data_IF_890509124779
#
_entry.id   IF_890509124779
#
_cell.length_a   1.000
_cell.length_b   1.000
_cell.length_c   1.000
_cell.angle_alpha   90.00
_cell.angle_beta   90.00
_cell.angle_gamma   90.00
#
_symmetry.space_group_name_H-M   'P 1'
#
loop_
_entity.id
_entity.type
_entity.pdbx_description
1 polymer ?
#
# COMPACT_ATOMS: atom_id res chain seq x y z
N UNK A 1 -97.39 -51.30 16.10
CA UNK A 1 -96.99 -49.73 15.58
C UNK A 1 -95.25 -50.70 16.26
N UNK A 2 -94.78 -51.08 15.12
CA UNK A 2 -93.60 -52.16 15.00
C UNK A 2 -92.58 -51.11 15.25
N UNK A 3 -91.72 -51.01 16.62
CA UNK A 3 -90.66 -50.45 16.65
C UNK A 3 -89.35 -51.15 16.21
N UNK A 4 -89.03 -51.08 15.02
CA UNK A 4 -87.97 -51.05 14.54
C UNK A 4 -86.82 -50.67 14.59
N UNK A 5 -85.94 -50.81 16.03
CA UNK A 5 -84.51 -50.62 16.79
C UNK A 5 -83.35 -51.27 15.90
N UNK A 6 -83.39 -51.11 14.94
CA UNK A 6 -81.81 -51.74 13.83
C UNK A 6 -80.79 -51.71 14.78
N UNK A 7 -80.46 -52.90 15.30
CA UNK A 7 -79.23 -53.32 15.81
C UNK A 7 -78.88 -53.92 14.97
N UNK A 8 -76.88 -53.77 14.98
CA UNK A 8 -76.28 -55.00 14.09
C UNK A 8 -76.23 -55.81 15.08
N UNK A 9 -75.86 -57.40 14.97
CA UNK A 9 -75.77 -58.32 15.38
C UNK A 9 -74.39 -58.72 14.94
N UNK A 10 -73.19 -58.82 16.38
CA UNK A 10 -71.98 -59.73 15.83
C UNK A 10 -72.16 -61.04 16.22
N UNK A 11 -71.86 -61.61 15.22
CA UNK A 11 -72.04 -63.43 15.30
C UNK A 11 -70.13 -63.78 15.04
N UNK A 12 -70.11 -64.12 16.50
CA UNK A 12 -68.86 -64.60 16.34
C UNK A 12 -69.05 -66.44 16.09
N UNK A 13 -67.97 -66.84 15.55
CA UNK A 13 -68.56 -68.43 15.10
C UNK A 13 -66.86 -68.99 15.78
N UNK A 14 -67.06 -69.26 16.42
CA UNK A 14 -65.72 -70.02 17.01
C UNK A 14 -65.90 -72.01 16.69
N UNK A 15 -64.40 -72.07 15.68
CA UNK A 15 -64.13 -73.39 15.14
C UNK A 15 -64.28 -74.68 16.36
N UNK A 16 -65.10 -75.04 16.03
CA UNK A 16 -65.21 -76.68 16.86
C UNK A 16 -66.42 -76.64 18.03
N UNK A 17 -68.33 -75.80 18.13
CA UNK A 17 -69.18 -76.02 18.85
C UNK A 17 -70.20 -74.97 18.21
N UNK A 18 -71.24 -75.61 18.24
CA UNK A 18 -72.65 -74.39 18.06
C UNK A 18 -73.02 -73.67 19.38
N UNK A 19 -72.23 -72.88 19.29
CA UNK A 19 -72.31 -71.33 20.37
C UNK A 19 -72.56 -70.38 19.29
N UNK A 20 -73.58 -70.06 18.90
CA UNK A 20 -73.85 -68.56 18.30
C UNK A 20 -73.59 -67.77 19.32
N UNK A 21 -72.90 -66.96 19.80
CA UNK A 21 -72.93 -65.49 20.72
C UNK A 21 -73.88 -64.02 20.05
N UNK A 22 -74.95 -64.11 19.86
CA UNK A 22 -75.82 -63.07 19.59
C UNK A 22 -75.48 -61.98 20.16
N UNK A 23 -74.26 -61.02 20.29
CA UNK A 23 -74.53 -59.78 20.69
C UNK A 23 -75.18 -58.40 19.97
N UNK A 24 -76.11 -58.11 20.60
CA UNK A 24 -76.61 -57.20 19.90
C UNK A 24 -76.27 -55.95 19.96
N UNK A 25 -75.38 -55.17 19.81
CA UNK A 25 -75.14 -53.62 19.84
C UNK A 25 -76.07 -52.45 19.31
N UNK A 26 -76.33 -51.84 19.85
CA UNK A 26 -77.27 -50.85 19.44
C UNK A 26 -76.21 -49.56 18.79
N UNK A 27 -76.91 -49.12 17.54
CA UNK A 27 -76.29 -48.28 16.84
C UNK A 27 -75.88 -47.22 17.29
N UNK A 28 -76.29 -46.61 18.57
CA UNK A 28 -75.75 -45.57 19.52
C UNK A 28 -74.21 -45.66 20.09
N UNK A 29 -74.31 -47.12 20.74
CA UNK A 29 -72.90 -47.45 20.73
C UNK A 29 -72.12 -47.47 19.82
N UNK A 30 -72.33 -48.03 18.99
CA UNK A 30 -70.92 -47.86 17.35
C UNK A 30 -70.80 -46.27 17.30
N UNK A 31 -71.85 -45.40 16.84
CA UNK A 31 -71.60 -44.19 17.03
C UNK A 31 -71.04 -43.34 18.11
N UNK A 32 -70.96 -43.80 19.25
CA UNK A 32 -70.35 -43.28 20.61
C UNK A 32 -69.06 -44.11 20.76
N UNK A 33 -68.35 -44.86 20.35
CA UNK A 33 -67.15 -45.75 19.96
C UNK A 33 -66.35 -45.29 18.86
N UNK A 34 -67.06 -45.00 17.68
CA UNK A 34 -66.79 -43.90 16.64
C UNK A 34 -66.01 -42.72 17.15
N UNK A 35 -66.93 -41.63 17.52
CA UNK A 35 -66.52 -40.53 18.18
C UNK A 35 -65.39 -40.50 19.31
N UNK A 36 -65.71 -41.67 20.05
CA UNK A 36 -64.54 -41.53 20.93
C UNK A 36 -62.69 -41.70 20.40
N UNK A 37 -63.18 -42.62 19.35
CA UNK A 37 -61.65 -43.30 18.33
C UNK A 37 -60.87 -41.96 17.80
N UNK A 38 -62.11 -41.23 16.88
CA UNK A 38 -61.80 -39.82 16.43
C UNK A 38 -61.14 -39.02 17.41
N UNK A 39 -61.94 -38.90 18.41
CA UNK A 39 -61.27 -37.98 19.23
C UNK A 39 -60.05 -38.34 19.94
N UNK A 40 -59.49 -39.74 20.06
CA UNK A 40 -58.53 -39.90 21.06
C UNK A 40 -57.58 -39.50 19.72
N UNK A 41 -57.76 -40.30 18.32
CA UNK A 41 -56.81 -39.59 17.02
C UNK A 41 -56.53 -38.65 17.09
N UNK A 42 -57.44 -37.12 17.02
CA UNK A 42 -57.33 -36.19 17.16
C UNK A 42 -55.92 -35.60 18.44
N UNK A 43 -56.47 -35.91 19.12
CA UNK A 43 -55.76 -35.67 20.65
C UNK A 43 -54.48 -36.04 20.61
N UNK A 44 -54.12 -37.48 20.23
CA UNK A 44 -52.64 -38.20 19.87
C UNK A 44 -52.18 -37.15 18.59
N UNK A 45 -52.87 -36.94 17.38
CA UNK A 45 -52.70 -36.29 16.62
C UNK A 45 -51.90 -34.47 16.99
N UNK A 46 -52.24 -34.23 17.74
CA UNK A 46 -52.29 -32.81 18.44
C UNK A 46 -51.40 -33.03 19.50
N UNK A 47 -51.01 -33.95 20.16
CA UNK A 47 -49.84 -33.93 20.51
C UNK A 47 -48.44 -34.64 20.25
N UNK A 48 -48.93 -35.56 18.49
CA UNK A 48 -47.69 -35.71 18.01
C UNK A 48 -47.13 -34.00 17.44
N UNK A 49 -47.74 -33.41 17.01
CA UNK A 49 -47.47 -32.37 15.74
C UNK A 49 -46.98 -31.37 17.56
N UNK A 50 -47.11 -31.06 18.66
CA UNK A 50 -46.36 -29.99 19.30
C UNK A 50 -45.26 -30.86 19.89
N UNK A 51 -45.22 -32.26 19.81
CA UNK A 51 -43.36 -33.09 19.89
C UNK A 51 -42.88 -32.51 19.36
N UNK A 52 -43.17 -32.77 17.83
CA UNK A 52 -42.53 -32.29 16.40
C UNK A 52 -42.08 -30.81 15.89
N UNK A 53 -42.92 -30.05 16.79
CA UNK A 53 -43.11 -28.46 16.93
C UNK A 53 -42.03 -27.76 17.55
N UNK A 54 -42.14 -28.83 18.96
CA UNK A 54 -40.92 -28.24 20.31
C UNK A 54 -39.27 -29.30 19.90
N UNK A 55 -39.26 -30.01 19.48
CA UNK A 55 -38.06 -30.73 18.79
C UNK A 55 -37.81 -29.70 17.58
N UNK A 56 -38.58 -29.35 16.57
CA UNK A 56 -37.70 -28.31 15.59
C UNK A 56 -37.27 -27.18 16.37
N UNK A 57 -37.65 -26.84 17.28
CA UNK A 57 -37.72 -25.55 17.94
C UNK A 57 -36.30 -25.84 18.73
N UNK A 58 -36.05 -26.65 19.50
CA UNK A 58 -34.95 -26.92 19.79
C UNK A 58 -33.43 -27.20 19.12
N UNK A 59 -33.90 -28.31 17.73
CA UNK A 59 -33.13 -28.06 16.69
C UNK A 59 -32.68 -26.51 15.91
N UNK A 60 -33.35 -25.64 16.34
CA UNK A 60 -33.10 -24.54 15.77
C UNK A 60 -32.35 -23.99 16.37
N UNK A 61 -33.05 -23.67 18.06
CA UNK A 61 -32.17 -23.01 18.88
C UNK A 61 -30.70 -23.52 18.97
N UNK A 62 -30.56 -24.66 18.94
CA UNK A 62 -29.15 -25.45 18.80
C UNK A 62 -28.24 -25.26 17.38
N UNK A 63 -28.72 -24.60 16.60
CA UNK A 63 -28.31 -24.26 15.57
C UNK A 63 -27.83 -22.92 15.37
N UNK A 64 -28.98 -22.24 16.45
CA UNK A 64 -28.51 -20.56 16.38
C UNK A 64 -27.36 -20.50 17.40
N UNK A 65 -27.59 -20.62 18.42
CA UNK A 65 -26.24 -21.14 19.79
C UNK A 65 -24.93 -21.55 18.73
N UNK A 66 -25.01 -22.50 17.74
CA UNK A 66 -23.36 -22.72 17.48
C UNK A 66 -23.28 -21.72 16.47
N UNK A 67 -24.17 -20.94 15.53
CA UNK A 67 -23.78 -19.58 14.79
C UNK A 67 -23.52 -18.71 15.26
N UNK A 68 -24.11 -18.47 16.71
CA UNK A 68 -23.87 -17.35 17.64
C UNK A 68 -22.05 -17.56 18.55
N UNK A 69 -21.93 -18.76 18.72
CA UNK A 69 -20.17 -19.41 19.39
C UNK A 69 -19.72 -18.94 17.78
N UNK A 70 -19.59 -19.49 16.75
CA UNK A 70 -18.94 -19.14 15.70
C UNK A 70 -18.53 -17.77 15.27
N UNK A 71 -19.96 -16.50 15.29
CA UNK A 71 -19.54 -15.50 15.18
C UNK A 71 -18.68 -14.42 16.07
N UNK A 72 -19.32 -14.93 17.56
CA UNK A 72 -17.85 -14.58 18.61
C UNK A 72 -16.32 -15.28 17.85
N UNK A 73 -16.03 -16.33 17.39
CA UNK A 73 -14.68 -16.94 17.61
C UNK A 73 -14.50 -16.43 16.16
N UNK A 74 -14.94 -15.72 15.36
CA UNK A 74 -14.69 -14.48 14.38
C UNK A 74 -14.30 -13.50 15.10
N UNK A 75 -14.82 -12.43 16.06
CA UNK A 75 -15.08 -11.11 16.28
C UNK A 75 -13.88 -11.52 17.03
N UNK A 76 -13.76 -12.56 17.95
CA UNK A 76 -12.14 -12.75 18.46
C UNK A 76 -11.08 -12.75 18.47
N UNK A 77 -11.35 -13.55 16.74
CA UNK A 77 -9.97 -13.25 15.78
C UNK A 77 -9.79 -12.45 14.98
N UNK A 78 -10.84 -11.52 14.45
CA UNK A 78 -10.82 -9.76 14.62
C UNK A 78 -9.84 -8.80 15.36
N UNK A 79 -10.51 -9.39 16.37
CA UNK A 79 -9.70 -8.01 17.46
C UNK A 79 -8.42 -8.37 17.92
N UNK A 80 -8.31 -9.74 17.95
CA UNK A 80 -6.37 -10.15 17.75
C UNK A 80 -5.97 -9.59 16.83
N UNK A 81 -5.98 -9.56 15.45
CA UNK A 81 -5.91 -8.96 13.90
C UNK A 81 -5.70 -7.47 14.50
N UNK A 82 -6.72 -6.65 14.79
CA UNK A 82 -6.51 -5.15 14.82
C UNK A 82 -5.26 -4.87 15.67
N UNK A 83 -5.92 -5.71 17.04
CA UNK A 83 -4.64 -5.20 17.91
C UNK A 83 -2.95 -5.21 17.42
N UNK A 84 -2.57 -6.54 16.26
CA UNK A 84 -1.26 -6.62 15.78
C UNK A 84 -1.11 -5.24 14.84
N UNK A 85 -1.99 -5.21 14.33
CA UNK A 85 -2.34 -4.01 13.24
C UNK A 85 -1.78 -2.68 13.86
N UNK A 86 -2.88 -2.48 15.02
CA UNK A 86 -2.23 -0.96 15.94
C UNK A 86 -0.85 -1.02 15.96
N UNK A 87 -0.55 -2.22 16.45
CA UNK A 87 1.11 -2.32 17.29
C UNK A 87 2.02 -2.16 16.32
N UNK A 88 1.69 -2.61 14.40
CA UNK A 88 2.83 -1.94 13.66
C UNK A 88 2.36 -1.28 13.42
N UNK A 89 1.51 -0.32 13.43
CA UNK A 89 0.91 0.94 12.64
C UNK A 89 1.91 1.99 13.75
N UNK A 90 1.60 1.78 15.61
CA UNK A 90 2.62 2.35 16.56
C UNK A 90 3.90 2.58 15.98
N UNK A 91 4.77 1.10 15.86
CA UNK A 91 5.98 1.00 15.26
C UNK A 91 6.26 1.57 14.43
N UNK A 92 5.68 2.11 13.36
CA UNK A 92 5.81 2.53 11.95
C UNK A 92 6.11 4.20 12.31
N UNK A 93 4.34 4.56 13.03
CA UNK A 93 4.62 5.89 13.51
C UNK A 93 6.43 6.43 14.24
N UNK A 94 6.32 5.66 15.27
CA UNK A 94 7.84 5.71 16.23
C UNK A 94 9.05 6.23 15.26
N UNK A 95 9.24 5.38 13.80
CA UNK A 95 10.05 5.25 13.08
C UNK A 95 10.07 6.05 12.00
N UNK A 96 8.62 6.56 11.71
CA UNK A 96 8.33 8.04 11.34
C UNK A 96 8.46 9.16 11.33
N UNK A 97 8.36 9.69 12.90
CA UNK A 97 8.95 10.55 13.61
C UNK A 97 10.14 10.89 13.82
N UNK A 98 10.96 9.94 14.23
CA UNK A 98 12.60 9.59 13.66
C UNK A 98 12.98 10.13 12.04
N UNK A 99 12.59 9.56 11.51
CA UNK A 99 13.09 9.56 10.65
C UNK A 99 12.42 11.71 9.57
N UNK A 100 11.48 11.37 10.21
CA UNK A 100 11.08 12.99 9.82
C UNK A 100 12.11 14.19 10.65
N UNK A 101 12.40 13.95 11.79
CA UNK A 101 12.92 15.20 12.75
C UNK A 101 14.88 14.93 12.12
N UNK A 102 14.92 13.57 11.71
CA UNK A 102 16.40 13.58 10.79
C UNK A 102 16.38 14.41 9.48
N UNK A 103 15.13 14.41 8.39
CA UNK A 103 15.40 14.72 7.27
C UNK A 103 14.37 14.95 6.93
N UNK A 104 13.59 15.57 7.47
CA UNK A 104 12.34 16.23 7.46
C UNK A 104 12.57 18.13 7.57
N UNK A 105 12.06 18.20 6.14
CA UNK A 105 12.31 19.95 6.11
C UNK A 105 12.10 20.44 7.72
N UNK A 106 12.83 21.90 7.80
CA UNK A 106 13.20 22.58 9.07
C UNK A 106 11.30 22.73 9.49
N UNK A 107 11.25 23.63 10.36
CA UNK A 107 9.81 23.72 10.54
C UNK A 107 9.85 25.73 10.70
N UNK A 108 10.16 26.00 9.35
CA UNK A 108 9.78 27.46 8.86
C UNK A 108 9.55 27.65 7.52
N UNK A 109 7.92 28.03 7.71
CA UNK A 109 7.26 28.83 6.70
C UNK A 109 6.72 28.38 5.74
N UNK A 110 5.92 27.16 6.06
CA UNK A 110 5.15 26.24 5.28
C UNK A 110 3.59 27.17 5.78
N UNK A 111 3.06 27.54 4.81
CA UNK A 111 1.92 28.22 5.19
C UNK A 111 0.34 27.99 5.64
N UNK A 112 -0.18 27.84 6.04
CA UNK A 112 -1.59 27.90 6.61
C UNK A 112 -2.56 26.93 5.86
N UNK A 113 -1.97 25.66 6.16
CA UNK A 113 -3.18 24.62 4.62
C UNK A 113 -2.40 23.28 4.66
N UNK A 114 -2.91 22.75 5.42
CA UNK A 114 -2.56 20.81 5.94
C UNK A 114 -1.83 20.50 6.52
N UNK A 115 -1.94 20.70 7.84
CA UNK A 115 -1.29 19.78 8.94
C UNK A 115 -1.24 18.66 8.89
N UNK A 116 -0.05 18.32 8.61
CA UNK A 116 0.85 17.16 8.51
C UNK A 116 1.81 16.87 9.80
N UNK A 117 1.76 16.96 10.58
CA UNK A 117 2.08 17.03 11.52
C UNK A 117 1.94 17.42 13.45
N UNK A 118 -0.16 16.86 13.33
CA UNK A 118 -0.87 16.42 14.12
C UNK A 118 -0.16 15.23 14.53
N UNK A 119 0.51 14.83 16.28
CA UNK A 119 0.22 13.81 16.59
C UNK A 119 -1.17 12.56 16.58
N UNK A 120 -0.72 11.78 16.09
CA UNK A 120 -1.97 10.91 15.95
C UNK A 120 -2.17 10.44 17.42
N UNK A 121 -2.64 10.69 18.34
CA UNK A 121 -3.01 10.13 19.50
C UNK A 121 -3.20 8.87 19.09
N UNK A 122 -2.61 7.52 19.27
CA UNK A 122 -3.05 6.48 19.08
C UNK A 122 -3.77 6.68 20.71
N UNK A 123 -5.22 6.65 20.72
CA UNK A 123 -5.48 6.14 22.11
C UNK A 123 -5.72 4.81 21.78
N UNK A 124 -4.95 4.25 23.05
CA UNK A 124 -5.80 2.48 22.88
C UNK A 124 -6.57 1.90 22.60
N UNK A 125 -7.28 1.53 21.99
CA UNK A 125 -8.86 1.11 21.45
C UNK A 125 -8.93 -0.04 22.91
N UNK A 126 -9.50 0.31 24.00
CA UNK A 126 -9.71 -0.29 24.95
C UNK A 126 -11.40 -0.52 24.92
N UNK A 127 -11.11 -2.08 23.99
CA UNK A 127 -12.67 -2.49 24.27
C UNK A 127 -13.13 -2.69 25.84
N UNK A 128 -13.37 -1.31 26.39
CA UNK A 128 -14.43 -1.57 27.76
C UNK A 128 -15.80 -2.06 26.78
N UNK A 129 -16.23 -3.10 28.00
CA UNK A 129 -17.87 -3.79 27.90
C UNK A 129 -18.70 -2.82 27.78
N UNK A 130 -18.61 -1.45 27.63
CA UNK A 130 -19.87 -0.42 27.80
C UNK A 130 -19.39 0.91 26.56
N UNK A 131 -18.07 0.25 25.98
CA UNK A 131 -17.56 1.23 24.75
C UNK A 131 -19.27 1.70 23.62
N UNK A 132 -18.71 3.01 22.82
CA UNK A 132 -19.27 3.45 21.77
C UNK A 132 -19.97 1.99 20.86
N UNK A 133 -21.21 2.27 20.31
CA UNK A 133 -21.62 1.07 19.74
C UNK A 133 -21.19 0.71 18.31
N UNK A 134 -21.24 -0.78 17.97
CA UNK A 134 -19.95 -0.88 16.98
C UNK A 134 -19.91 -0.49 15.72
N UNK A 135 -21.14 0.41 15.02
CA UNK A 135 -20.99 1.60 13.71
C UNK A 135 -19.81 2.52 13.92
N UNK A 136 -19.73 2.96 15.48
CA UNK A 136 -19.04 4.16 15.52
C UNK A 136 -17.04 3.33 15.61
N UNK A 137 -16.98 2.91 16.28
CA UNK A 137 -15.69 1.68 16.64
C UNK A 137 -15.36 1.49 14.68
N UNK A 138 -16.01 0.81 13.85
CA UNK A 138 -15.95 0.83 12.62
C UNK A 138 -15.43 1.66 11.94
N UNK A 139 -15.99 3.21 11.69
CA UNK A 139 -16.13 4.26 11.93
C UNK A 139 -14.91 5.07 11.94
N UNK A 140 -14.30 4.95 13.23
CA UNK A 140 -13.21 5.10 14.06
C UNK A 140 -12.07 4.71 13.24
N UNK A 141 -12.07 3.37 13.03
CA UNK A 141 -11.06 2.48 12.63
C UNK A 141 -11.06 2.70 10.88
N UNK A 142 -11.82 2.85 10.33
CA UNK A 142 -11.77 2.99 8.69
C UNK A 142 -11.46 4.88 8.42
N UNK A 143 -11.28 5.47 9.23
CA UNK A 143 -10.89 7.22 9.46
C UNK A 143 -9.36 6.89 10.03
N UNK A 144 -9.15 6.39 10.43
CA UNK A 144 -7.73 5.77 11.41
C UNK A 144 -6.76 5.40 10.30
N UNK A 145 -7.43 4.21 9.51
CA UNK A 145 -6.49 3.22 8.35
C UNK A 145 -6.70 4.20 7.10
N UNK A 146 -7.70 5.61 6.93
CA UNK A 146 -7.40 5.88 5.88
C UNK A 146 -6.18 7.27 5.87
N UNK A 147 -5.87 7.95 7.46
CA UNK A 147 -5.00 8.84 7.75
C UNK A 147 -4.03 8.35 7.59
N UNK A 148 -3.68 6.85 8.40
CA UNK A 148 -2.29 6.13 8.53
C UNK A 148 -1.77 6.20 6.75
N UNK A 149 -3.20 5.19 5.82
CA UNK A 149 -2.89 5.67 4.73
C UNK A 149 -2.12 6.27 3.06
N UNK A 150 -2.70 7.80 4.20
CA UNK A 150 -2.12 8.75 3.37
C UNK A 150 -0.91 9.17 3.87
N UNK A 151 -0.95 8.87 5.07
CA UNK A 151 1.06 9.56 5.60
C UNK A 151 1.92 8.46 5.14
N UNK A 152 1.67 7.15 4.92
CA UNK A 152 2.47 6.09 4.37
C UNK A 152 2.69 6.58 2.92
N UNK A 153 1.81 6.44 1.95
CA UNK A 153 1.69 7.16 0.56
C UNK A 153 2.75 8.54 0.62
N UNK A 154 2.68 9.68 1.45
CA UNK A 154 3.42 11.15 1.60
C UNK A 154 4.63 10.42 1.77
N UNK A 155 4.85 9.06 2.71
CA UNK A 155 6.23 9.02 3.46
C UNK A 155 7.13 8.53 2.15
N UNK A 156 6.44 7.67 0.92
CA UNK A 156 6.72 6.93 0.02
C UNK A 156 6.98 7.61 -1.07
N UNK A 157 6.45 8.78 -1.23
CA UNK A 157 6.33 9.52 -2.07
C UNK A 157 7.49 10.75 -1.90
N UNK A 158 8.12 10.86 -0.78
CA UNK A 158 9.27 11.67 0.20
C UNK A 158 10.54 10.96 -0.39
N UNK A 159 10.44 9.51 0.18
CA UNK A 159 11.67 8.54 -0.35
C UNK A 159 11.91 7.94 -1.40
N UNK A 160 10.77 7.92 -2.47
CA UNK A 160 11.20 7.93 -3.92
C UNK A 160 11.44 9.28 -4.45
N UNK A 161 11.23 10.66 -4.31
CA UNK A 161 11.64 12.22 -4.55
C UNK A 161 13.53 11.95 -3.74
N UNK A 162 13.64 11.90 -2.40
CA UNK A 162 14.69 11.84 -2.10
C UNK A 162 15.90 11.02 -3.14
N UNK A 163 15.28 9.76 -2.97
CA UNK A 163 15.61 8.62 -4.03
C UNK A 163 16.76 9.39 -5.07
N UNK A 164 15.30 9.71 -5.60
CA UNK A 164 15.88 10.41 -7.20
C UNK A 164 16.65 11.45 -7.18
N UNK A 165 16.74 12.35 -6.02
CA UNK A 165 17.93 13.38 -6.01
C UNK A 165 19.67 12.91 -5.80
N UNK A 166 19.08 11.90 -4.88
CA UNK A 166 20.47 11.54 -4.19
C UNK A 166 21.58 10.82 -5.67
N UNK A 167 20.13 10.09 -6.65
CA UNK A 167 20.70 9.18 -7.70
C UNK A 167 21.37 10.75 -8.92
N UNK A 168 20.80 11.40 -8.69
CA UNK A 168 20.83 12.84 -9.55
C UNK A 168 21.93 13.68 -9.09
N UNK A 169 22.09 13.77 -8.19
CA UNK A 169 23.54 14.57 -7.91
C UNK A 169 24.99 13.70 -8.29
N UNK A 170 25.92 14.61 -9.23
CA UNK A 170 26.95 14.24 -9.58
C UNK A 170 28.03 13.93 -8.34
N UNK A 171 28.04 13.11 -7.98
CA UNK A 171 29.70 13.46 -6.47
C UNK A 171 30.39 12.56 -7.26
N UNK A 172 30.81 12.24 -8.40
CA UNK A 172 31.61 11.42 -8.94
C UNK A 172 32.82 12.37 -9.52
N UNK A 173 33.88 12.20 -9.76
CA UNK A 173 34.85 12.73 -10.55
C UNK A 173 34.57 12.10 -11.93
N UNK A 174 34.52 13.13 -12.80
CA UNK A 174 34.36 12.31 -14.42
C UNK A 174 35.17 11.94 -14.84
N UNK A 175 36.46 12.58 -14.68
CA UNK A 175 37.87 11.54 -14.73
C UNK A 175 38.83 11.93 -13.85
N UNK A 176 39.75 10.94 -13.94
CA UNK A 176 40.59 11.35 -12.67
C UNK A 176 41.86 12.36 -13.73
N UNK A 177 42.77 13.13 -12.80
CA UNK A 177 43.56 14.08 -12.92
C UNK A 177 43.60 15.08 -12.38
N UNK A 178 45.25 15.43 -11.93
CA UNK A 178 45.39 17.17 -11.20
C UNK A 178 44.30 18.08 -11.64
N UNK A 179 43.96 19.08 -10.54
CA UNK A 179 43.15 19.98 -10.93
C UNK A 179 43.76 21.19 -12.21
N UNK A 180 43.86 21.76 -12.68
CA UNK A 180 44.71 22.57 -13.58
C UNK A 180 43.74 23.70 -12.93
N UNK A 181 42.75 24.31 -13.49
CA UNK A 181 41.91 25.47 -12.73
C UNK A 181 40.81 25.06 -12.26
N UNK A 182 40.55 26.14 -11.19
CA UNK A 182 39.20 26.30 -9.85
C UNK A 182 38.52 26.92 -10.83
N UNK A 183 37.10 27.05 -10.14
CA UNK A 183 35.88 27.71 -10.76
C UNK A 183 36.21 29.32 -10.00
N UNK A 184 35.71 30.19 -10.59
CA UNK A 184 35.80 31.63 -9.96
C UNK A 184 36.65 32.31 -11.10
N UNK A 185 36.65 33.65 -10.40
CA UNK A 185 37.12 34.29 -10.92
C UNK A 185 39.33 33.73 -11.36
N UNK A 186 39.96 34.49 -12.28
CA UNK A 186 41.34 34.12 -12.28
C UNK A 186 41.53 34.78 -13.73
N UNK A 187 42.79 34.75 -13.88
CA UNK A 187 43.67 35.86 -14.69
C UNK A 187 43.53 34.85 -16.52
N UNK A 188 42.99 35.31 -17.29
CA UNK A 188 42.58 34.50 -18.59
C UNK A 188 44.23 34.11 -18.97
N UNK A 189 44.26 32.87 -19.59
CA UNK A 189 45.93 32.19 -20.02
C UNK A 189 45.85 33.00 -21.11
N UNK A 190 44.99 33.60 -22.04
CA UNK A 190 44.64 34.19 -23.53
C UNK A 190 45.31 36.10 -23.64
N UNK A 191 44.14 36.61 -22.46
CA UNK A 191 44.45 37.85 -22.46
C UNK A 191 45.06 38.39 -21.19
N UNK A 192 45.50 38.08 -20.10
CA UNK A 192 45.94 38.03 -18.92
C UNK A 192 44.78 39.31 -17.92
N UNK A 193 43.52 39.49 -18.55
CA UNK A 193 42.92 39.78 -17.77
C UNK A 193 42.02 38.97 -16.62
N UNK A 194 40.88 39.80 -16.33
CA UNK A 194 39.93 39.16 -15.18
C UNK A 194 38.85 38.43 -15.98
N UNK A 195 38.96 36.56 -15.54
CA UNK A 195 37.76 35.91 -16.32
C UNK A 195 36.99 35.69 -15.37
N UNK A 196 35.81 34.82 -15.46
CA UNK A 196 35.31 34.01 -14.48
C UNK A 196 35.27 32.72 -15.27
N UNK A 197 35.85 31.79 -14.75
CA UNK A 197 35.53 30.34 -14.85
C UNK A 197 35.07 29.79 -14.55
N UNK A 198 33.64 29.20 -14.98
CA UNK A 198 32.49 28.67 -14.59
C UNK A 198 32.55 27.10 -14.37
N UNK A 199 33.59 26.94 -14.61
CA UNK A 199 33.90 24.87 -14.18
C UNK A 199 35.41 24.81 -13.36
N UNK A 200 36.02 23.47 -13.93
CA UNK A 200 37.21 22.70 -13.48
C UNK A 200 37.56 22.39 -14.55
N UNK A 201 38.62 22.60 -14.46
CA UNK A 201 39.95 22.27 -15.77
C UNK A 201 40.50 20.90 -14.99
N UNK A 202 40.33 19.86 -15.64
CA UNK A 202 41.13 18.78 -15.05
C UNK A 202 41.80 18.08 -16.24
N UNK A 203 43.19 18.17 -15.44
CA UNK A 203 44.44 17.63 -16.45
C UNK A 203 44.42 16.46 -16.95
N UNK A 204 44.28 15.66 -18.07
CA UNK A 204 43.78 14.53 -18.33
C UNK A 204 44.42 14.48 -19.80
N UNK A 205 45.27 13.27 -20.62
CA UNK A 205 45.81 13.32 -21.72
C UNK A 205 44.71 13.04 -22.69
N UNK A 206 44.55 13.25 -23.70
CA UNK A 206 43.85 13.04 -25.44
C UNK A 206 43.44 11.49 -25.09
N UNK A 207 42.28 11.32 -25.19
CA UNK A 207 41.28 9.92 -25.33
C UNK A 207 41.16 8.97 -23.75
N UNK A 208 41.32 9.93 -22.96
CA UNK A 208 41.28 9.62 -21.38
C UNK A 208 39.93 9.67 -21.17
N UNK A 209 39.04 8.26 -20.98
CA UNK A 209 37.47 8.49 -20.85
C UNK A 209 37.09 9.05 -19.68
N UNK A 210 36.01 10.08 -19.87
CA UNK A 210 35.06 10.98 -19.11
C UNK A 210 33.45 10.00 -19.05
N UNK A 211 33.51 9.84 -17.88
CA UNK A 211 32.21 9.12 -17.16
C UNK A 211 31.21 9.82 -16.44
N UNK A 212 29.64 9.50 -16.88
CA UNK A 212 28.75 10.40 -16.35
C UNK A 212 28.65 10.13 -14.84
N UNK A 213 29.09 11.83 -13.97
CA UNK A 213 29.08 11.35 -12.42
C UNK A 213 27.80 11.00 -11.68
N UNK A 214 26.53 11.28 -12.39
CA UNK A 214 25.38 10.89 -11.98
C UNK A 214 24.17 10.34 -13.24
N UNK A 215 23.77 9.68 -12.85
CA UNK A 215 21.94 9.11 -14.11
C UNK A 215 21.98 10.68 -14.57
N UNK A 216 21.12 10.77 -15.68
CA UNK A 216 20.96 11.34 -16.57
C UNK A 216 20.24 11.85 -18.13
N UNK A 217 19.95 12.36 -18.43
CA UNK A 217 19.51 12.57 -20.19
C UNK A 217 20.68 12.97 -20.67
N UNK A 218 20.63 12.49 -21.75
CA UNK A 218 21.34 13.76 -22.78
C UNK A 218 21.11 14.94 -23.46
N UNK A 219 21.37 16.02 -22.66
CA UNK A 219 20.89 16.99 -23.34
C UNK A 219 21.11 17.86 -24.59
N UNK A 220 22.53 17.77 -24.99
CA UNK A 220 23.49 18.15 -25.87
C UNK A 220 24.27 17.57 -26.44
N UNK A 221 24.85 17.13 -27.39
CA UNK A 221 25.99 15.73 -27.35
C UNK A 221 26.61 16.71 -29.30
N UNK A 222 27.48 17.71 -29.21
CA UNK A 222 27.97 17.93 -30.25
C UNK A 222 29.09 19.35 -30.25
N UNK A 223 29.24 20.11 -31.54
CA UNK A 223 29.99 21.40 -31.19
C UNK A 223 29.62 22.85 -30.65
N UNK A 224 29.90 23.01 -29.41
CA UNK A 224 29.66 24.41 -28.44
C UNK A 224 30.69 25.52 -28.70
N UNK A 225 30.81 25.83 -29.59
CA UNK A 225 31.43 27.09 -30.23
C UNK A 225 33.30 26.76 -29.46
N UNK A 226 33.93 27.63 -28.20
CA UNK A 226 34.76 28.13 -27.38
C UNK A 226 34.91 26.90 -26.07
N UNK A 227 34.08 25.97 -26.26
CA UNK A 227 34.36 25.03 -25.65
C UNK A 227 34.09 23.75 -26.63
N UNK A 228 34.20 23.37 -27.55
CA UNK A 228 34.95 22.35 -28.74
C UNK A 228 33.87 21.72 -28.66
N UNK A 229 33.84 20.22 -28.46
CA UNK A 229 33.18 19.21 -28.52
C UNK A 229 32.40 19.46 -27.37
N UNK A 230 30.91 19.17 -27.00
CA UNK A 230 30.59 19.30 -25.41
C UNK A 230 29.59 17.52 -25.69
N UNK A 231 29.99 17.70 -24.14
CA UNK A 231 28.18 17.00 -24.13
C UNK A 231 27.91 17.62 -22.99
N UNK A 232 26.35 18.02 -22.67
CA UNK A 232 25.30 18.11 -21.29
C UNK A 232 24.53 17.14 -21.03
N UNK A 233 24.93 16.64 -19.59
CA UNK A 233 23.63 15.92 -19.02
C UNK A 233 22.17 16.73 -18.55
N UNK A 234 21.43 16.11 -18.53
CA UNK A 234 20.34 16.55 -17.55
C UNK A 234 19.94 15.94 -16.07
N UNK A 235 20.57 15.93 -15.03
CA UNK A 235 20.28 15.14 -14.05
C UNK A 235 18.78 15.23 -13.18
N UNK A 236 17.76 15.98 -13.91
CA UNK A 236 16.64 16.45 -13.67
C UNK A 236 16.67 17.80 -12.40
N UNK A 237 15.67 18.19 -11.92
CA UNK A 237 15.52 18.94 -10.61
C UNK A 237 16.74 20.35 -10.98
N UNK A 238 16.46 20.67 -12.13
CA UNK A 238 17.32 21.39 -12.58
C UNK A 238 19.01 21.84 -12.39
N UNK A 239 19.38 20.41 -12.29
CA UNK A 239 20.46 20.31 -12.43
C UNK A 239 21.28 19.51 -13.49
N UNK A 240 22.18 20.24 -14.23
CA UNK A 240 23.32 20.05 -15.30
C UNK A 240 24.48 19.90 -14.89
N UNK A 241 24.99 18.69 -15.65
CA UNK A 241 26.55 19.08 -16.05
C UNK A 241 26.79 19.12 -17.46
N UNK A 242 28.09 19.82 -17.78
CA UNK A 242 28.94 20.38 -18.74
C UNK A 242 30.31 19.80 -19.12
N UNK A 243 30.52 19.18 -20.28
CA UNK A 243 31.95 18.30 -20.42
C UNK A 243 32.30 18.93 -22.01
N UNK A 244 33.39 19.74 -21.05
CA UNK A 244 34.12 20.94 -22.78
C UNK A 244 35.56 20.10 -22.88
N UNK A 245 36.18 20.18 -24.25
CA UNK A 245 37.05 20.24 -24.91
C UNK A 245 37.12 18.72 -25.61
N UNK A 246 36.31 17.76 -25.66
CA UNK A 246 36.07 16.94 -25.88
C UNK A 246 36.71 16.32 -27.08
N UNK A 247 37.47 15.26 -27.45
CA UNK A 247 38.09 14.71 -28.43
C UNK A 247 36.73 14.16 -29.22
N UNK A 248 35.98 13.49 -28.60
CA UNK A 248 34.75 12.46 -29.24
C UNK A 248 34.00 12.17 -28.17
N UNK A 249 32.60 12.39 -28.18
CA UNK A 249 31.33 12.17 -27.88
C UNK A 249 31.01 10.50 -28.49
N UNK A 250 30.59 9.88 -27.41
CA UNK A 250 30.24 8.52 -26.88
C UNK A 250 28.60 8.31 -27.00
N UNK A 251 27.89 9.13 -26.70
CA UNK A 251 26.36 9.46 -26.62
C UNK A 251 25.64 10.87 -27.62
N UNK A 252 24.40 10.62 -27.70
CA UNK A 252 23.73 11.57 -28.51
C UNK A 252 22.64 11.97 -27.55
N UNK A 253 22.18 13.28 -28.37
CA UNK A 253 21.01 13.81 -27.39
C UNK A 253 19.92 12.52 -27.60
N UNK A 254 19.01 12.88 -26.35
CA UNK A 254 17.61 11.83 -25.70
C UNK A 254 18.42 10.79 -25.60
N UNK A 255 19.67 10.63 -25.31
CA UNK A 255 19.93 8.98 -24.80
C UNK A 255 19.82 8.94 -23.53
N UNK A 256 19.85 8.12 -22.68
CA UNK A 256 19.64 7.91 -20.75
C UNK A 256 21.42 7.29 -20.65
N UNK A 257 21.52 7.81 -19.41
CA UNK A 257 22.74 7.69 -19.25
C UNK A 257 23.06 6.77 -17.56
N UNK A 258 23.88 6.19 -17.38
CA UNK A 258 23.72 5.98 -15.88
C UNK A 258 25.09 6.27 -15.16
N UNK A 259 25.05 6.58 -13.88
CA UNK A 259 26.32 6.72 -13.14
C UNK A 259 27.34 5.92 -13.11
N UNK A 260 28.57 6.34 -13.70
CA UNK A 260 29.91 5.56 -14.32
C UNK A 260 29.72 5.07 -15.86
N UNK A 261 28.65 6.00 -16.42
CA UNK A 261 28.79 5.48 -18.03
C UNK A 261 29.92 5.96 -18.54
N UNK A 262 30.27 5.20 -19.65
CA UNK A 262 31.47 6.83 -20.50
C UNK A 262 30.72 7.04 -21.85
N UNK A 263 30.56 8.55 -21.75
CA UNK A 263 29.92 9.32 -22.48
C UNK A 263 31.01 9.80 -23.53
N UNK A 264 32.44 10.22 -23.07
CA UNK A 264 32.84 10.76 -24.03
C UNK A 264 34.88 10.73 -24.08
N UNK A 265 35.14 11.04 -24.73
CA UNK A 265 36.74 11.16 -24.70
C UNK A 265 37.43 12.42 -24.16
N UNK A 266 38.53 12.33 -23.73
CA UNK A 266 39.11 13.85 -23.81
C UNK A 266 39.71 14.26 -24.68
N UNK A 267 40.16 15.48 -24.94
CA UNK A 267 40.91 15.74 -25.82
C UNK A 267 41.46 17.41 -26.16
N UNK A 268 41.28 18.25 -26.99
CA UNK A 268 41.76 19.50 -27.19
C UNK A 268 41.05 20.17 -28.19
N UNK A 269 39.67 19.84 -28.04
CA UNK A 269 39.13 20.67 -29.35
C UNK A 269 38.25 22.32 -28.75
N UNK A 270 37.94 23.40 -29.32
CA UNK A 270 37.55 24.70 -29.17
C UNK A 270 38.65 25.44 -28.37
N UNK A 271 38.56 26.55 -27.62
CA UNK A 271 39.92 27.31 -27.50
C UNK A 271 40.47 26.97 -25.60
N UNK A 272 41.33 26.12 -26.48
CA UNK A 272 42.27 25.60 -25.06
C UNK A 272 43.86 25.38 -24.90
N UNK A 273 44.54 25.80 -23.71
CA UNK A 273 45.93 25.61 -23.58
C UNK A 273 46.34 24.20 -23.59
N UNK A 274 45.84 23.13 -24.15
CA UNK A 274 46.53 22.21 -23.71
C UNK A 274 45.27 20.81 -23.42
N UNK A 275 45.62 20.03 -23.65
CA UNK A 275 44.74 18.72 -23.05
C UNK A 275 44.39 19.03 -21.83
N UNK A 276 42.57 18.67 -22.00
CA UNK A 276 42.46 18.70 -20.21
C UNK A 276 40.47 18.40 -20.53
N UNK A 277 40.05 18.14 -18.98
CA UNK A 277 38.62 18.70 -19.66
C UNK A 277 37.95 19.16 -18.77
N UNK A 278 37.23 20.54 -19.21
CA UNK A 278 36.46 21.16 -18.57
C UNK A 278 34.85 20.76 -17.98
N UNK A 279 34.99 20.97 -16.72
CA UNK A 279 33.61 20.36 -16.13
C UNK A 279 32.81 21.69 -15.40
N UNK A 280 32.06 21.33 -15.90
CA UNK A 280 30.35 22.39 -15.30
C UNK A 280 29.77 21.68 -14.85
N UNK A 281 29.27 22.21 -13.47
CA UNK A 281 27.96 22.39 -13.08
C UNK A 281 26.91 23.10 -12.82
N UNK A 282 25.43 23.31 -13.56
CA UNK A 282 24.48 24.06 -13.54
C UNK A 282 23.42 23.86 -12.89
N UNK A 283 23.01 24.72 -11.53
CA UNK A 283 21.95 24.58 -11.07
C UNK A 283 21.10 25.73 -11.07
N UNK A 284 19.75 25.66 -11.79
CA UNK A 284 18.80 26.38 -12.30
C UNK A 284 19.52 27.47 -13.63
N UNK A 285 20.22 26.92 -14.10
CA UNK A 285 20.67 27.64 -15.05
C UNK A 285 22.19 28.31 -15.02
N UNK A 286 22.51 28.46 -13.67
CA UNK A 286 24.09 29.06 -13.30
C UNK A 286 25.06 28.17 -12.89
N UNK A 287 26.11 28.86 -13.41
CA UNK A 287 26.87 27.73 -12.79
C UNK A 287 27.70 27.32 -11.56
N UNK A 288 28.13 26.74 -10.82
CA UNK A 288 28.62 26.59 -9.71
C UNK A 288 29.43 25.71 -9.34
N UNK A 289 30.25 26.20 -8.31
CA UNK A 289 31.22 25.52 -8.29
C UNK A 289 31.06 23.67 -7.71
N UNK A 290 32.16 23.14 -8.71
CA UNK A 290 31.47 21.67 -8.61
C UNK A 290 32.04 20.74 -8.13
N UNK A 291 33.34 21.45 -7.04
CA UNK A 291 33.63 20.83 -6.02
C UNK A 291 32.43 20.86 -5.05
N UNK A 292 31.89 21.88 -4.94
CA UNK A 292 30.83 21.26 -3.61
C UNK A 292 29.94 19.80 -3.70
N UNK A 293 30.10 19.36 -4.81
CA UNK A 293 29.15 18.38 -5.43
C UNK A 293 30.52 17.09 -5.46
N UNK A 294 31.46 17.46 -5.28
CA UNK A 294 32.65 16.03 -5.64
C UNK A 294 32.81 15.13 -5.21
N UNK A 295 33.12 14.21 -4.35
CA UNK A 295 33.59 13.52 -3.31
C UNK A 295 34.94 12.45 -4.32
N UNK A 296 35.90 12.85 -2.75
CA UNK A 296 37.15 11.55 -3.22
C UNK A 296 36.86 10.42 -3.23
#
# INVERSE_FOLDING_TARGET
>A
MSDRRGGFTLVLVHGGGTRILHVGCPRGLLWAGLALLLMSGTLLAGTWMDYFALKRAHLQAAALERRVEEQRALLDSFELKVAEVNREVAGWHETHVRLWSAFGPAPGKAGRGTGMGGAVAVLPLVFASEGPALPHQIAFLASTVSESGQSLRALGRFVERTRSMLVAVPFRWPVRGPLNSRFGQRQSPWTGEFEFHRGLDISASRGTPVHAPATGTVFYAGHGGEYGNIVILDHGHDLRSLYGHLQETRVKYGERVERGQLIALTGNTGRTSGPHLHYEIQVRGQAVDPRQFLRE
#
